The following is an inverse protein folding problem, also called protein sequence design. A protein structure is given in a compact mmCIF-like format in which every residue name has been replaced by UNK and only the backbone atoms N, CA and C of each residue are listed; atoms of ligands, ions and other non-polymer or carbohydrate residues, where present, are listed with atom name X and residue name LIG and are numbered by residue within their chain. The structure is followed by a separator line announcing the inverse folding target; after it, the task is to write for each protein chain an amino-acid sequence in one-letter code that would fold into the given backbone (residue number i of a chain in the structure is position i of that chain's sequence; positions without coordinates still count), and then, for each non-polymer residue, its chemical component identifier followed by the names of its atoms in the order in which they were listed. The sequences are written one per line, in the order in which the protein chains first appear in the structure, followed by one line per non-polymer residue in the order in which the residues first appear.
data_IF_007924766750
#
_entry.id   IF_007924766750
#
_cell.length_a   1.000
_cell.length_b   1.000
_cell.length_c   1.000
_cell.angle_alpha   90.00
_cell.angle_beta   90.00
_cell.angle_gamma   90.00
#
_symmetry.space_group_name_H-M   'P 1'
#
loop_
_entity.id
_entity.type
_entity.pdbx_description
1 polymer ?
#
# COMPACT_ATOMS: atom_id res chain seq x y z
N UNK A 1 -17.07 -15.07 -13.47
CA UNK A 1 -16.55 -14.58 -12.01
C UNK A 1 -14.83 -14.06 -12.13
N UNK A 2 -14.21 -13.26 -11.97
CA UNK A 2 -12.88 -12.72 -12.03
C UNK A 2 -12.22 -13.51 -11.19
N UNK A 3 -11.23 -14.17 -11.15
CA UNK A 3 -10.09 -14.39 -10.32
C UNK A 3 -9.02 -13.38 -10.01
N UNK A 4 -9.85 -12.81 -8.48
CA UNK A 4 -8.93 -12.71 -8.12
C UNK A 4 -7.80 -13.70 -7.18
N UNK A 5 -6.89 -13.43 -8.05
CA UNK A 5 -5.50 -14.13 -7.66
C UNK A 5 -5.16 -13.42 -6.13
N UNK A 6 -6.05 -14.21 -5.04
CA UNK A 6 -5.04 -13.52 -3.59
C UNK A 6 -3.66 -14.16 -3.79
N UNK A 7 -2.86 -13.25 -3.95
CA UNK A 7 -1.37 -13.70 -3.48
C UNK A 7 -1.04 -13.92 -2.45
N UNK A 8 -0.87 -15.52 -2.10
CA UNK A 8 -0.82 -16.09 -0.66
C UNK A 8 -0.67 -15.19 0.54
N UNK A 9 -1.29 -15.16 1.33
CA UNK A 9 -1.44 -14.82 2.54
C UNK A 9 -0.47 -15.10 3.60
N UNK A 10 0.57 -14.77 3.20
CA UNK A 10 2.32 -14.88 3.87
C UNK A 10 1.92 -13.45 4.78
N UNK A 11 1.67 -14.13 6.27
CA UNK A 11 1.03 -13.29 7.79
C UNK A 11 2.88 -12.60 7.16
N UNK A 12 2.59 -11.52 7.06
CA UNK A 12 4.14 -10.38 7.38
C UNK A 12 4.13 -11.07 8.91
N UNK A 13 5.90 -10.85 8.82
CA UNK A 13 6.72 -11.07 10.38
C UNK A 13 6.71 -10.12 11.27
N UNK A 14 6.56 -8.91 10.41
CA UNK A 14 6.04 -7.72 11.48
C UNK A 14 4.72 -7.12 10.70
N UNK A 15 3.22 -7.44 11.33
CA UNK A 15 2.35 -6.77 11.05
C UNK A 15 2.39 -5.44 10.96
N UNK A 16 2.78 -5.01 11.76
CA UNK A 16 2.64 -3.41 12.36
C UNK A 16 3.72 -2.57 10.87
N UNK A 17 4.69 -3.12 10.38
CA UNK A 17 5.65 -2.70 9.08
C UNK A 17 4.36 -2.73 8.08
N UNK A 18 3.98 -3.79 8.05
CA UNK A 18 3.52 -4.01 6.83
C UNK A 18 2.54 -3.23 6.37
N UNK A 19 2.02 -2.71 8.03
CA UNK A 19 0.75 -1.53 7.76
C UNK A 19 0.81 -0.07 7.46
N UNK A 20 2.41 0.24 7.69
CA UNK A 20 3.03 1.45 7.37
C UNK A 20 3.40 1.58 6.04
N UNK A 21 3.66 0.06 5.16
CA UNK A 21 3.82 0.23 3.98
C UNK A 21 2.84 -0.01 3.10
N UNK A 22 1.90 -0.22 3.78
CA UNK A 22 0.20 0.19 3.28
C UNK A 22 0.04 1.70 3.07
N UNK A 23 0.16 2.58 4.39
CA UNK A 23 0.18 4.19 4.64
C UNK A 23 0.89 4.51 3.59
N UNK A 24 2.01 4.02 3.49
CA UNK A 24 2.68 4.61 2.27
C UNK A 24 2.73 4.91 1.32
N UNK A 25 1.96 3.45 1.03
CA UNK A 25 1.44 3.31 -0.94
C UNK A 25 0.18 4.44 -0.96
N UNK A 26 -0.58 4.28 0.13
CA UNK A 26 -1.78 5.48 0.21
C UNK A 26 -1.09 6.70 0.02
N UNK A 27 -0.30 7.09 0.75
CA UNK A 27 0.32 8.34 0.98
C UNK A 27 0.79 8.76 -0.77
N UNK A 28 1.52 8.04 -1.00
CA UNK A 28 2.14 8.21 -2.30
C UNK A 28 1.22 8.15 -3.71
N UNK A 29 0.28 7.35 -3.69
CA UNK A 29 -1.16 7.41 -4.63
C UNK A 29 -1.83 8.48 -4.48
N UNK A 30 -2.34 9.01 -3.07
CA UNK A 30 -2.92 10.43 -2.72
C UNK A 30 -2.09 11.57 -2.83
N UNK A 31 -0.40 11.74 -3.50
CA UNK A 31 0.34 13.17 -2.96
C UNK A 31 0.41 13.45 -1.79
N UNK A 32 0.00 12.78 -0.71
CA UNK A 32 0.14 13.43 0.65
C UNK A 32 2.05 13.20 1.47
N UNK A 33 2.43 14.42 0.53
CA UNK A 33 4.07 14.47 1.26
C UNK A 33 4.05 14.65 2.79
N UNK A 34 2.96 14.77 3.08
CA UNK A 34 3.34 14.81 5.35
C UNK A 34 3.28 13.58 5.39
N UNK A 35 2.15 12.80 4.98
CA UNK A 35 2.19 11.25 5.58
C UNK A 35 3.40 10.65 5.28
N UNK A 36 4.34 10.75 4.31
CA UNK A 36 5.21 10.21 3.43
C UNK A 36 6.28 10.61 4.36
N UNK A 37 6.86 11.69 4.52
CA UNK A 37 7.61 12.75 5.53
C UNK A 37 7.72 12.28 7.35
N UNK A 38 6.40 11.81 7.77
CA UNK A 38 6.06 11.57 9.17
C UNK A 38 6.24 9.65 8.52
N UNK A 39 6.27 9.21 8.14
CA UNK A 39 6.69 7.73 8.18
C UNK A 39 7.49 7.26 8.03
N UNK A 40 8.75 7.93 6.61
CA UNK A 40 9.85 8.20 6.84
C UNK A 40 10.93 8.69 8.56
N UNK A 41 9.67 9.54 9.27
CA UNK A 41 10.54 9.54 10.23
C UNK A 41 10.41 8.96 11.08
N UNK A 42 9.61 7.54 11.22
CA UNK A 42 8.93 6.57 12.18
C UNK A 42 10.28 5.56 11.63
N UNK A 43 10.16 5.34 10.47
CA UNK A 43 11.42 4.69 9.70
C UNK A 43 12.72 4.42 10.04
N UNK A 44 13.11 6.28 10.44
CA UNK A 44 14.39 6.48 10.68
C UNK A 44 14.93 6.25 12.36
N UNK A 45 13.31 6.18 13.25
CA UNK A 45 13.57 6.31 14.64
C UNK A 45 13.13 4.76 15.11
N UNK A 46 13.02 3.93 14.30
CA UNK A 46 12.94 2.49 14.27
C UNK A 46 14.24 1.84 14.02
N UNK A 47 15.08 1.54 14.61
CA UNK A 47 15.98 0.35 13.76
C UNK A 47 15.45 -0.67 13.16
N UNK A 48 15.25 -0.58 11.99
CA UNK A 48 14.23 -1.50 11.16
C UNK A 48 15.58 -2.52 10.69
N UNK A 49 15.09 -3.84 10.74
CA UNK A 49 15.60 -5.42 10.72
C UNK A 49 15.50 -5.76 9.39
N UNK A 50 16.18 -6.40 8.50
CA UNK A 50 15.54 -6.66 7.08
C UNK A 50 13.95 -7.31 6.88
N UNK A 51 13.83 -8.04 8.42
CA UNK A 51 12.68 -8.84 8.38
C UNK A 51 11.27 -7.62 8.46
N UNK A 52 11.43 -6.40 9.12
CA UNK A 52 11.23 -5.43 9.22
C UNK A 52 10.94 -4.25 7.57
N UNK A 53 11.66 -4.62 7.25
CA UNK A 53 11.71 -4.13 5.73
C UNK A 53 11.24 -4.79 4.76
N UNK A 54 11.41 -5.90 4.78
CA UNK A 54 9.98 -7.10 3.73
C UNK A 54 8.66 -7.22 4.55
N UNK A 55 8.84 -6.74 5.25
CA UNK A 55 7.52 -6.41 6.00
C UNK A 55 6.43 -5.27 5.38
N UNK A 56 7.65 -4.17 4.96
CA UNK A 56 7.03 -2.85 4.81
C UNK A 56 6.67 -3.12 3.40
N UNK A 57 7.59 -3.30 2.79
CA UNK A 57 7.57 -3.99 1.27
C UNK A 57 7.09 -4.56 1.05
N UNK A 58 6.72 -6.04 1.23
CA UNK A 58 4.95 -6.69 1.14
C UNK A 58 3.61 -5.72 1.88
N UNK A 59 3.61 -4.94 2.36
CA UNK A 59 2.62 -3.82 2.91
C UNK A 59 2.11 -3.08 1.63
N UNK A 60 2.91 -2.26 0.88
CA UNK A 60 3.37 -1.53 0.15
C UNK A 60 2.85 -2.29 -1.26
N UNK A 61 3.45 -3.14 -1.79
CA UNK A 61 3.11 -4.36 -2.64
C UNK A 61 1.88 -4.59 -2.68
N UNK A 62 0.91 -5.02 -1.78
CA UNK A 62 -0.44 -5.35 -1.51
C UNK A 62 -1.21 -4.32 -1.96
N UNK A 63 -0.69 -3.12 -1.43
CA UNK A 63 -1.63 -1.83 -1.89
C UNK A 63 -1.49 -1.59 -3.64
N UNK A 64 -0.37 -1.14 -3.66
CA UNK A 64 -0.30 -1.09 -5.07
C UNK A 64 -0.49 -1.95 -6.06
N UNK A 65 -1.24 -3.48 -5.80
CA UNK A 65 -1.60 -4.45 -6.57
C UNK A 65 -2.88 -4.35 -6.50
N UNK A 66 -3.46 -3.26 -5.86
CA UNK A 66 -5.18 -2.90 -5.49
C UNK A 66 -5.56 -2.00 -7.17
N UNK A 67 -5.71 -2.55 -8.08
CA UNK A 67 -6.06 -1.75 -9.62
C UNK A 67 -6.74 -0.73 -9.17
N UNK A 68 -6.20 0.55 -9.47
CA UNK A 68 -7.54 1.86 -9.06
C UNK A 68 -8.89 2.11 -9.70
N UNK A 69 -9.21 1.70 -8.72
CA UNK A 69 -11.28 2.35 -9.31
C UNK A 69 -11.31 3.27 -10.34
N UNK A 70 -11.61 2.86 -11.52
CA UNK A 70 -11.88 4.18 -12.41
C UNK A 70 -13.04 4.11 -12.55
N UNK A 71 -13.46 5.57 -11.63
CA UNK A 71 -14.96 6.19 -11.83
C UNK A 71 -15.34 5.28 -13.45
N UNK A 72 -16.80 4.63 -13.18
CA UNK A 72 -17.10 4.31 -14.32
C UNK A 72 -17.32 5.39 -15.14
N UNK A 73 -17.02 5.81 -16.49
CA UNK A 73 -17.13 6.80 -17.01
C UNK A 73 -18.72 6.91 -17.98
N UNK A 74 -19.42 7.65 -16.80
CA UNK A 74 -21.24 7.08 -17.50
C UNK A 74 -21.45 8.16 -18.73
N UNK A 75 -20.96 6.91 -19.40
CA UNK A 75 -21.40 7.33 -20.97
C UNK A 75 -22.74 7.56 -20.82
N UNK A 76 -23.05 9.00 -20.54
CA UNK A 76 -24.22 9.49 -21.36
C UNK A 76 -24.43 9.52 -22.77
N UNK A 77 -25.32 8.13 -22.93
CA UNK A 77 -25.71 7.86 -24.32
C UNK A 77 -26.52 9.36 -24.65
N UNK A 78 -25.99 10.32 -25.50
CA UNK A 78 -26.54 11.56 -25.73
C UNK A 78 -27.51 10.83 -26.63
N UNK A 79 -28.61 11.77 -26.62
CA UNK A 79 -29.70 11.75 -27.43
C UNK A 79 -30.15 10.20 -27.93
#
# INVERSE_FOLDING_TARGET
MGLFRRKSESTPSNPQMAELGREYAIAKRHGDRKAIGRIHRQLGATSMNDNDRASFEQGRDAYDAIPPIKPARNRRKGR
#
